data_IF_251240649612
#
_entry.id   IF_251240649612
#
_cell.length_a   1.000
_cell.length_b   1.000
_cell.length_c   1.000
_cell.angle_alpha   90.00
_cell.angle_beta   90.00
_cell.angle_gamma   90.00
#
_symmetry.space_group_name_H-M   'P 1'
#
loop_
_entity.id
_entity.type
_entity.pdbx_description
1 polymer ?
#
# COMPACT_ATOMS: atom_id res chain seq x y z
N UNK A 1 1.23 -11.99 -12.79
CA UNK A 1 0.70 -12.46 -13.98
C UNK A 1 0.16 -10.93 -14.80
N UNK A 2 0.18 -11.16 -15.67
CA UNK A 2 -0.60 -10.02 -16.66
C UNK A 2 -2.17 -11.01 -16.95
N UNK A 3 -1.74 -11.80 -17.04
CA UNK A 3 -3.31 -12.87 -17.62
C UNK A 3 -3.93 -12.62 -16.74
N UNK A 4 -5.08 -12.36 -16.95
CA UNK A 4 -6.66 -12.58 -16.19
C UNK A 4 -7.00 -10.66 -15.37
N UNK A 5 -6.19 -9.91 -15.78
CA UNK A 5 -6.41 -8.31 -15.16
C UNK A 5 -6.81 -7.67 -16.73
N UNK A 6 -8.29 -6.81 -16.38
CA UNK A 6 -8.80 -6.13 -17.26
C UNK A 6 -7.97 -4.96 -18.02
N UNK A 7 -7.70 -4.70 -19.18
CA UNK A 7 -7.50 -3.79 -20.04
C UNK A 7 -7.99 -3.13 -20.63
N UNK A 8 -7.98 -1.47 -20.23
CA UNK A 8 -8.85 -0.41 -21.43
C UNK A 8 -8.02 -0.15 -22.64
N UNK A 9 -8.49 0.77 -23.54
CA UNK A 9 -7.41 1.23 -25.01
C UNK A 9 -6.60 2.24 -24.13
N UNK A 10 -7.45 2.99 -23.49
CA UNK A 10 -6.32 3.69 -22.70
C UNK A 10 -5.08 3.37 -21.88
N UNK A 11 -4.81 2.15 -21.47
CA UNK A 11 -3.61 1.93 -21.51
C UNK A 11 -2.17 1.56 -22.68
N UNK A 12 -2.95 0.83 -23.52
CA UNK A 12 -2.31 0.93 -24.86
C UNK A 12 -1.88 2.11 -25.71
N UNK A 13 -2.67 3.21 -25.29
CA UNK A 13 -2.61 4.75 -25.98
C UNK A 13 -1.07 4.83 -24.43
N UNK A 14 -1.17 4.53 -23.56
CA UNK A 14 -0.14 5.19 -22.73
C UNK A 14 1.42 4.23 -22.85
N UNK A 15 0.97 3.07 -23.48
CA UNK A 15 2.55 2.46 -23.73
C UNK A 15 3.00 3.29 -24.87
N UNK A 16 2.02 3.02 -25.78
CA UNK A 16 2.54 4.02 -27.07
C UNK A 16 3.03 4.92 -27.01
N UNK A 17 2.59 5.82 -26.23
CA UNK A 17 2.99 7.55 -26.06
C UNK A 17 3.89 7.46 -25.01
N UNK A 18 4.44 6.57 -24.59
CA UNK A 18 5.90 6.25 -23.52
C UNK A 18 7.04 5.89 -24.83
N UNK A 19 6.63 5.05 -25.87
CA UNK A 19 7.95 4.58 -26.92
C UNK A 19 7.77 5.78 -27.81
N UNK A 20 6.55 6.57 -28.27
CA UNK A 20 6.51 8.15 -28.81
C UNK A 20 8.09 8.98 -28.11
N UNK A 21 7.71 8.69 -27.24
CA UNK A 21 9.01 9.41 -26.43
C UNK A 21 10.60 9.15 -25.80
N UNK A 22 10.53 7.55 -26.49
CA UNK A 22 11.50 6.69 -26.74
C UNK A 22 11.91 5.88 -25.50
N UNK A 23 10.32 5.52 -24.46
CA UNK A 23 11.21 4.65 -23.47
C UNK A 23 10.04 3.36 -24.08
N UNK A 24 11.02 2.21 -23.96
CA UNK A 24 10.76 1.10 -24.24
C UNK A 24 9.51 0.33 -23.75
N UNK A 25 9.00 -0.19 -24.19
CA UNK A 25 7.89 -1.34 -23.40
C UNK A 25 8.87 -2.67 -22.38
N UNK A 26 8.59 -2.53 -21.43
CA UNK A 26 9.89 -3.62 -20.32
C UNK A 26 9.17 -4.41 -19.81
N UNK A 27 9.67 -5.17 -19.15
CA UNK A 27 9.46 -6.09 -17.91
C UNK A 27 10.24 -5.56 -16.92
N UNK A 28 9.65 -4.43 -16.22
CA UNK A 28 10.23 -3.98 -14.67
C UNK A 28 10.56 -4.75 -13.34
N UNK A 29 10.50 -6.05 -13.43
CA UNK A 29 10.68 -6.89 -12.75
C UNK A 29 11.79 -7.84 -13.34
N UNK A 30 12.83 -7.31 -14.33
CA UNK A 30 13.57 -8.12 -15.14
C UNK A 30 14.56 -7.37 -14.41
N UNK A 31 16.14 -7.87 -14.28
CA UNK A 31 17.53 -7.14 -13.65
C UNK A 31 18.40 -6.22 -14.37
N UNK A 32 17.54 -5.73 -15.53
CA UNK A 32 18.30 -5.49 -16.61
C UNK A 32 17.60 -4.24 -17.22
N UNK A 33 16.43 -4.03 -17.16
CA UNK A 33 15.68 -2.30 -17.71
C UNK A 33 15.21 -1.62 -16.40
N UNK A 34 15.48 -0.38 -16.13
CA UNK A 34 15.05 0.01 -14.83
C UNK A 34 14.27 1.18 -15.77
N UNK A 35 14.46 1.56 -16.77
CA UNK A 35 13.43 2.66 -17.29
C UNK A 35 12.96 1.97 -18.68
N UNK A 36 11.47 2.00 -18.52
CA UNK A 36 10.32 2.02 -19.74
C UNK A 36 8.96 2.18 -19.28
N UNK A 37 7.71 1.90 -20.25
CA UNK A 37 6.82 1.59 -20.12
C UNK A 37 5.85 0.26 -19.95
N UNK A 38 5.46 0.05 -18.81
CA UNK A 38 4.52 -1.37 -19.35
C UNK A 38 3.00 -1.18 -18.81
N UNK A 39 2.42 -2.08 -19.27
CA UNK A 39 1.13 -2.94 -18.79
C UNK A 39 1.33 -3.28 -16.77
N UNK A 40 0.37 -2.84 -16.49
CA UNK A 40 0.81 -3.10 -14.58
C UNK A 40 0.82 -4.35 -14.70
N UNK A 41 1.16 -5.06 -13.72
CA UNK A 41 1.44 -6.40 -13.21
C UNK A 41 0.66 -6.82 -12.03
N UNK A 42 -0.07 -7.62 -11.41
CA UNK A 42 -0.25 -7.88 -10.19
C UNK A 42 -0.89 -9.60 -9.53
N UNK A 43 -0.54 -9.82 -8.07
CA UNK A 43 -0.90 -10.75 -7.56
C UNK A 43 -2.72 -11.06 -7.55
N UNK A 44 -2.84 -11.85 -8.92
CA UNK A 44 -4.14 -11.94 -8.93
C UNK A 44 -3.91 -13.41 -9.64
N UNK A 45 -5.05 -14.53 -9.50
CA UNK A 45 -4.75 -15.50 -9.91
C UNK A 45 -6.43 -15.91 -9.95
N UNK A 46 -7.07 -15.94 -11.58
CA UNK A 46 -8.56 -16.13 -12.13
C UNK A 46 -9.32 -15.36 -11.74
N UNK A 47 -8.56 -13.66 -11.99
CA UNK A 47 -9.35 -12.72 -12.19
C UNK A 47 -9.66 -12.20 -10.53
N UNK A 48 -8.85 -12.95 -9.54
CA UNK A 48 -9.23 -12.67 -8.24
C UNK A 48 -8.18 -12.26 -7.28
N UNK A 49 -7.83 -11.61 -6.35
CA UNK A 49 -7.01 -11.01 -5.38
C UNK A 49 -6.02 -12.51 -4.88
N UNK A 50 -5.37 -12.68 -5.17
CA UNK A 50 -4.48 -13.57 -4.41
C UNK A 50 -2.82 -13.11 -3.70
N UNK A 51 -4.15 -12.71 -2.11
CA UNK A 51 -3.27 -12.51 -1.12
C UNK A 51 -2.40 -13.64 -0.36
N UNK A 52 -1.02 -13.02 0.49
CA UNK A 52 -0.26 -14.29 1.10
C UNK A 52 -0.80 -15.23 2.02
N UNK A 53 -2.23 -15.01 2.30
CA UNK A 53 -2.87 -15.75 2.97
C UNK A 53 -3.38 -17.33 2.24
N UNK A 54 -3.84 -16.71 1.01
CA UNK A 54 -4.84 -17.63 0.28
C UNK A 54 -3.13 -18.16 -0.32
N UNK A 55 -1.96 -18.11 -0.52
CA UNK A 55 -1.38 -18.22 -1.58
C UNK A 55 -0.40 -18.90 -0.15
N UNK A 56 -0.61 -19.08 1.03
CA UNK A 56 0.68 -19.47 1.84
C UNK A 56 -0.08 -20.30 3.27
N UNK A 57 -1.12 -19.31 3.52
CA UNK A 57 -1.82 -20.17 4.66
C UNK A 57 -2.83 -21.16 4.52
N UNK A 58 -3.85 -21.17 3.29
CA UNK A 58 -4.94 -21.45 3.23
C UNK A 58 -4.57 -23.17 2.46
N UNK A 59 -3.85 -23.53 2.11
CA UNK A 59 -3.17 -24.46 1.50
C UNK A 59 -2.44 -25.47 2.99
N UNK A 60 -2.05 -25.13 3.79
CA UNK A 60 -1.41 -25.84 4.78
C UNK A 60 -2.29 -25.49 6.19
N UNK A 61 -3.28 -24.88 6.39
CA UNK A 61 -3.82 -24.63 7.22
C UNK A 61 -4.49 -25.55 8.11
N UNK A 62 -4.81 -26.72 7.68
CA UNK A 62 -5.13 -28.33 8.05
C UNK A 62 -3.92 -28.70 8.93
N UNK A 63 -2.98 -28.51 8.67
CA UNK A 63 -1.52 -29.73 9.55
C UNK A 63 -1.63 -29.45 10.68
N UNK A 64 -1.27 -29.89 11.77
CA UNK A 64 -1.55 -30.00 13.29
C UNK A 64 -0.83 -29.49 13.71
N UNK A 65 0.37 -28.97 13.06
CA UNK A 65 1.37 -28.16 13.25
C UNK A 65 1.39 -26.37 13.54
N UNK A 66 0.47 -26.28 12.68
CA UNK A 66 -0.32 -24.85 12.13
C UNK A 66 -1.44 -24.12 13.19
N UNK A 67 -1.65 -23.73 13.82
CA UNK A 67 -2.36 -22.90 14.41
C UNK A 67 -2.09 -20.98 14.40
N UNK A 68 -3.71 -20.87 13.42
CA UNK A 68 -3.84 -19.66 13.28
C UNK A 68 -5.10 -18.79 13.53
N UNK A 69 -4.97 -18.60 15.02
CA UNK A 69 -6.07 -17.84 15.74
C UNK A 69 -6.12 -16.48 14.80
N UNK A 70 -7.45 -15.91 14.25
CA UNK A 70 -8.18 -14.54 14.25
C UNK A 70 -8.83 -13.96 14.65
N UNK A 71 -8.82 -12.55 15.20
CA UNK A 71 -9.70 -11.60 15.83
C UNK A 71 -8.54 -11.63 17.44
N UNK A 72 -7.59 -11.90 17.04
CA UNK A 72 -6.34 -12.03 18.00
C UNK A 72 -5.77 -10.76 17.91
N UNK A 73 -6.03 -9.48 18.59
CA UNK A 73 -5.03 -8.48 19.03
C UNK A 73 -3.94 -8.32 19.98
N UNK A 74 -3.02 -8.54 19.44
CA UNK A 74 -1.47 -8.80 20.45
C UNK A 74 -1.39 -7.22 20.94
N UNK A 75 -1.51 -7.57 22.41
CA UNK A 75 -1.18 -6.44 23.15
C UNK A 75 0.24 -6.15 23.96
N UNK A 76 0.66 -7.34 23.77
CA UNK A 76 2.28 -6.81 24.94
C UNK A 76 2.89 -8.34 24.67
N UNK A 77 3.96 -7.87 24.19
CA UNK A 77 5.57 -8.51 24.75
C UNK A 77 5.66 -9.01 25.68
N UNK A 78 5.67 -10.61 26.02
CA UNK A 78 6.38 -11.24 26.71
C UNK A 78 7.83 -11.32 26.71
N UNK A 79 8.91 -10.67 28.26
CA UNK A 79 9.97 -10.68 27.97
C UNK A 79 10.43 -10.30 29.17
N UNK A 80 11.41 -11.47 29.41
CA UNK A 80 12.01 -11.70 30.69
C UNK A 80 13.18 -10.71 31.02
N UNK A 81 13.18 -9.47 31.73
CA UNK A 81 13.62 -8.26 32.22
C UNK A 81 15.05 -8.21 32.21
N UNK A 82 15.33 -9.64 32.70
CA UNK A 82 16.90 -10.02 33.07
C UNK A 82 17.99 -10.69 32.24
N UNK A 83 17.52 -11.45 31.24
CA UNK A 83 18.29 -11.86 29.92
C UNK A 83 17.47 -11.43 28.61
N UNK A 84 16.56 -10.56 28.74
CA UNK A 84 15.87 -9.56 27.46
C UNK A 84 15.38 -10.55 26.52
N UNK A 85 15.32 -11.72 27.08
CA UNK A 85 14.69 -12.98 26.13
C UNK A 85 13.05 -13.07 25.68
N UNK A 86 12.32 -12.77 24.77
CA UNK A 86 10.64 -13.31 24.51
C UNK A 86 10.02 -14.44 24.46
N UNK A 87 9.75 -14.39 25.97
CA UNK A 87 9.20 -16.12 25.77
C UNK A 87 7.24 -16.33 25.51
N UNK A 88 6.91 -15.00 24.69
CA UNK A 88 6.08 -15.40 24.43
C UNK A 88 4.95 -13.91 24.24
N UNK A 89 3.72 -14.27 24.52
CA UNK A 89 2.72 -12.74 23.66
C UNK A 89 1.62 -12.94 24.64
N UNK A 90 0.96 -11.66 24.64
CA UNK A 90 -0.19 -11.54 25.44
C UNK A 90 -1.38 -10.91 23.97
N UNK A 91 -2.58 -11.58 24.04
CA UNK A 91 -3.59 -11.16 23.11
C UNK A 91 -4.76 -10.93 23.23
N UNK A 92 -5.35 -9.89 23.37
CA UNK A 92 -7.01 -9.91 23.50
C UNK A 92 -7.65 -10.36 22.15
N UNK A 93 -8.61 -11.39 22.32
CA UNK A 93 -9.61 -12.23 21.45
C UNK A 93 -11.21 -11.87 22.44
N UNK A 94 -12.41 -11.31 21.16
CA UNK A 94 -13.66 -11.25 21.82
C UNK A 94 -13.59 -10.88 23.41
N UNK A 95 -12.71 -9.59 23.36
CA UNK A 95 -13.02 -8.91 25.19
C UNK A 95 -12.52 -9.85 26.31
N UNK A 96 -11.54 -10.97 25.78
CA UNK A 96 -10.82 -11.50 27.22
C UNK A 96 -9.73 -11.71 26.41
N UNK A 97 -8.49 -11.69 27.60
CA UNK A 97 -7.19 -11.48 27.27
C UNK A 97 -6.33 -12.77 27.59
N UNK A 98 -5.62 -13.02 26.71
CA UNK A 98 -5.12 -14.62 26.36
C UNK A 98 -3.68 -14.19 26.44
N UNK A 99 -2.57 -15.36 27.08
CA UNK A 99 -1.43 -15.56 27.11
C UNK A 99 -1.15 -16.78 26.60
N UNK A 100 0.08 -16.76 25.11
CA UNK A 100 0.84 -18.11 24.55
C UNK A 100 2.16 -17.65 24.67
N UNK A 101 2.80 -19.32 25.01
CA UNK A 101 4.35 -18.95 25.18
C UNK A 101 4.57 -19.72 23.63
N UNK A 102 6.19 -18.86 23.86
CA UNK A 102 7.10 -19.75 22.66
C UNK A 102 8.21 -20.08 23.41
N UNK A 103 8.54 -21.47 22.76
CA UNK A 103 9.73 -22.22 23.09
C UNK A 103 11.30 -21.79 22.24
N UNK A 104 10.83 -21.52 21.12
CA UNK A 104 11.89 -21.02 20.29
C UNK A 104 12.12 -19.27 20.00
N UNK A 105 11.33 -18.72 19.58
CA UNK A 105 11.49 -16.98 19.01
C UNK A 105 9.93 -16.81 19.32
N UNK A 106 9.54 -15.36 19.28
CA UNK A 106 8.88 -14.69 18.61
C UNK A 106 9.10 -14.12 17.77
N UNK A 107 8.28 -14.15 16.41
CA UNK A 107 8.77 -13.60 15.24
C UNK A 107 7.43 -12.07 15.35
N UNK A 108 8.21 -11.46 15.21
CA UNK A 108 7.23 -9.97 15.49
C UNK A 108 7.13 -9.51 13.40
N UNK A 109 5.60 -9.76 12.69
CA UNK A 109 5.23 -9.48 11.56
C UNK A 109 3.99 -8.55 11.43
N UNK A 110 4.06 -7.29 12.32
CA UNK A 110 2.74 -6.50 12.65
C UNK A 110 2.90 -5.51 11.60
N UNK A 111 3.68 -5.50 10.87
CA UNK A 111 3.86 -4.36 9.81
C UNK A 111 4.33 -2.96 10.15
N UNK A 112 5.02 -1.88 9.36
CA UNK A 112 5.95 -0.56 9.82
C UNK A 112 5.70 -0.05 10.58
N UNK A 113 3.87 -0.23 11.36
CA UNK A 113 3.15 0.92 12.43
C UNK A 113 3.28 0.25 13.42
N UNK A 114 2.62 -1.33 13.67
CA UNK A 114 2.30 -1.88 14.56
C UNK A 114 3.72 -2.79 15.61
N UNK A 115 4.39 -2.71 14.44
CA UNK A 115 5.78 -4.03 15.06
C UNK A 115 6.42 -2.62 16.26
N UNK A 116 6.56 -1.55 15.76
CA UNK A 116 7.64 -0.31 16.54
C UNK A 116 6.54 -0.19 17.70
N UNK A 117 5.19 0.08 17.43
CA UNK A 117 4.39 0.36 18.60
C UNK A 117 4.32 -0.51 20.14
N UNK A 118 4.58 -2.03 19.35
CA UNK A 118 4.61 -2.96 20.11
C UNK A 118 5.45 -3.37 21.40
N UNK A 119 6.80 -2.58 20.17
CA UNK A 119 8.37 -2.66 20.78
C UNK A 119 8.68 -1.84 21.97
N UNK A 120 7.73 -0.57 21.61
CA UNK A 120 8.38 0.51 22.30
C UNK A 120 6.98 0.36 24.06
N UNK A 121 6.03 -0.24 23.28
CA UNK A 121 5.33 -0.49 24.90
C UNK A 121 5.66 -1.77 25.72
N UNK A 122 6.55 -2.45 25.23
CA UNK A 122 7.63 -3.34 25.67
C UNK A 122 8.67 -2.95 25.99
N UNK A 123 9.06 -1.73 26.32
CA UNK A 123 10.16 -0.63 27.00
C UNK A 123 10.85 -1.43 26.00
N UNK A 124 11.06 -1.64 24.34
CA UNK A 124 12.55 -1.24 23.73
C UNK A 124 12.34 0.06 22.47
N UNK A 125 12.56 1.18 22.95
CA UNK A 125 12.96 2.28 21.96
C UNK A 125 13.04 3.50 22.51
N UNK A 126 13.03 4.87 21.73
CA UNK A 126 13.61 5.51 22.52
C UNK A 126 13.92 6.05 24.08
N UNK A 127 14.89 5.83 24.60
CA UNK A 127 14.37 6.12 26.34
C UNK A 127 13.82 7.28 26.37
N UNK A 128 14.15 8.63 26.18
CA UNK A 128 13.48 9.89 26.01
C UNK A 128 12.29 9.83 25.92
N UNK A 129 11.72 9.16 24.56
CA UNK A 129 10.28 8.79 24.82
C UNK A 129 9.48 8.41 25.83
N UNK A 130 9.98 6.70 25.80
CA UNK A 130 9.51 5.66 26.76
C UNK A 130 9.30 6.53 27.97
N UNK A 131 10.37 7.31 28.63
CA UNK A 131 10.36 7.59 30.40
C UNK A 131 9.60 9.02 30.14
N UNK A 132 8.75 9.81 29.09
CA UNK A 132 7.70 10.64 29.14
C UNK A 132 6.58 9.99 29.40
N UNK A 133 6.22 8.80 28.89
CA UNK A 133 4.93 8.23 28.94
C UNK A 133 5.18 7.05 30.03
N UNK A 134 5.81 6.92 30.97
CA UNK A 134 6.37 6.28 32.16
C UNK A 134 6.31 4.74 31.63
N UNK A 135 7.11 4.26 30.84
CA UNK A 135 7.03 3.32 30.53
C UNK A 135 8.57 2.29 30.59
N UNK A 136 8.68 1.58 31.76
CA UNK A 136 10.02 1.58 31.92
C UNK A 136 11.05 0.80 30.94
N UNK A 137 12.00 1.43 30.91
CA UNK A 137 13.02 1.02 29.21
C UNK A 137 13.81 -0.55 29.53
N UNK A 138 13.82 -1.36 29.05
CA UNK A 138 14.45 -2.28 28.62
C UNK A 138 15.79 -2.31 27.79
N UNK A 139 15.77 -1.51 26.17
CA UNK A 139 16.24 -1.58 25.93
C UNK A 139 16.46 -0.24 25.07
N UNK A 140 17.61 0.57 25.23
CA UNK A 140 17.24 2.04 24.42
C UNK A 140 17.28 1.41 22.87
N UNK A 141 17.13 2.27 22.08
CA UNK A 141 16.88 1.53 20.43
C UNK A 141 16.41 2.73 19.67
N UNK A 142 16.64 2.92 18.70
CA UNK A 142 15.85 3.90 17.78
C UNK A 142 14.55 3.48 16.79
N UNK A 143 13.93 2.59 17.96
CA UNK A 143 12.56 1.71 17.27
C UNK A 143 11.34 3.05 17.24
N UNK A 144 10.45 3.34 15.59
CA UNK A 144 9.55 3.97 15.32
C UNK A 144 10.68 4.93 14.51
N UNK A 145 11.72 5.30 14.19
CA UNK A 145 12.49 6.07 13.53
C UNK A 145 12.55 5.45 11.73
N UNK A 146 13.28 6.54 10.84
CA UNK A 146 13.53 6.50 9.95
C UNK A 146 12.42 5.65 8.96
N UNK A 147 11.10 6.13 9.23
CA UNK A 147 10.00 5.97 8.14
C UNK A 147 10.07 6.28 6.97
N UNK A 148 10.07 5.51 5.91
CA UNK A 148 10.07 6.11 4.27
C UNK A 148 8.91 5.39 3.60
N UNK A 149 8.39 6.26 2.49
CA UNK A 149 7.10 6.20 2.20
C UNK A 149 6.81 6.52 1.25
N UNK A 150 6.61 6.35 -0.23
CA UNK A 150 6.39 6.56 -1.59
C UNK A 150 5.98 8.04 -1.55
N UNK A 151 5.52 8.55 -1.77
CA UNK A 151 4.18 10.24 -1.56
C UNK A 151 4.40 10.24 -3.57
N UNK A 152 2.72 9.62 -3.93
CA UNK A 152 2.73 10.27 -5.14
C UNK A 152 1.50 11.42 -5.18
N UNK A 153 1.73 12.06 -6.42
CA UNK A 153 0.97 13.26 -6.70
C UNK A 153 0.11 13.15 -7.58
N UNK A 154 -1.34 13.06 -6.75
CA UNK A 154 -2.67 12.61 -7.17
C UNK A 154 -3.11 13.53 -8.22
N UNK A 155 -2.81 14.91 -8.24
CA UNK A 155 -3.44 16.14 -8.90
C UNK A 155 -3.34 16.02 -10.66
N UNK A 156 -2.47 15.48 -11.15
CA UNK A 156 -2.75 15.41 -12.72
C UNK A 156 -4.56 14.68 -13.17
N UNK A 157 -4.88 15.79 -13.73
CA UNK A 157 -6.49 14.95 -14.46
C UNK A 157 -6.11 15.84 -16.02
N UNK A 158 -6.52 14.45 -16.90
CA UNK A 158 -6.87 15.11 -18.32
C UNK A 158 -8.12 14.50 -18.57
N UNK A 159 -8.47 15.58 -19.47
CA UNK A 159 -9.75 15.35 -19.99
C UNK A 159 -9.78 14.79 -21.42
N UNK A 160 -10.63 13.85 -21.56
CA UNK A 160 -10.94 13.12 -22.94
C UNK A 160 -12.30 13.67 -23.93
N UNK A 161 -11.95 13.72 -25.33
CA UNK A 161 -13.17 13.90 -26.28
C UNK A 161 -13.86 12.52 -26.64
N UNK A 162 -13.07 11.18 -25.95
CA UNK A 162 -14.13 10.13 -26.23
C UNK A 162 -14.37 9.13 -25.06
N UNK A 163 -15.51 8.45 -25.11
CA UNK A 163 -15.75 7.69 -23.87
C UNK A 163 -15.00 6.13 -23.63
N UNK A 164 -14.08 6.20 -23.49
CA UNK A 164 -12.90 5.16 -22.90
C UNK A 164 -12.59 4.74 -22.04
N UNK A 165 -12.69 5.91 -21.04
CA UNK A 165 -11.90 6.27 -19.67
C UNK A 165 -13.35 5.45 -18.82
N UNK A 166 -12.51 3.95 -17.78
CA UNK A 166 -13.02 3.89 -16.83
C UNK A 166 -14.05 4.39 -15.97
N UNK A 167 -14.97 4.35 -15.95
CA UNK A 167 -16.28 4.87 -14.84
C UNK A 167 -16.89 3.82 -13.94
N UNK A 168 -17.01 4.58 -12.59
CA UNK A 168 -17.72 3.65 -11.75
C UNK A 168 -18.97 3.43 -12.00
N UNK A 169 -19.82 3.65 -12.91
CA UNK A 169 -20.70 3.05 -13.90
C UNK A 169 -20.62 2.04 -14.67
N UNK A 170 -19.78 2.36 -15.52
CA UNK A 170 -19.06 0.97 -16.28
C UNK A 170 -19.04 -0.01 -16.10
N UNK A 171 -18.39 0.19 -14.88
CA UNK A 171 -18.17 -1.07 -14.40
C UNK A 171 -18.90 -2.14 -14.00
N UNK A 172 -20.05 -1.23 -13.54
CA UNK A 172 -21.01 -2.34 -12.29
C UNK A 172 -22.34 -2.82 -13.29
N UNK A 173 -22.32 -3.18 -13.91
CA UNK A 173 -22.88 -3.61 -15.31
C UNK A 173 -23.42 -5.20 -14.61
N UNK A 174 -24.27 -5.48 -14.69
CA UNK A 174 -25.20 -7.23 -14.34
C UNK A 174 -24.01 -8.18 -14.77
N UNK A 175 -23.97 -7.94 -16.43
CA UNK A 175 -23.03 -8.61 -17.42
C UNK A 175 -21.66 -8.86 -16.81
N UNK A 176 -20.78 -7.54 -16.49
CA UNK A 176 -19.64 -7.74 -15.61
C UNK A 176 -19.19 -8.05 -14.61
N UNK A 177 -20.62 -7.70 -13.66
CA UNK A 177 -20.69 -9.00 -12.40
C UNK A 177 -20.51 -11.00 -12.65
N UNK A 178 -21.35 -11.11 -13.75
CA UNK A 178 -21.80 -12.48 -14.09
C UNK A 178 -20.23 -12.76 -14.39
N UNK A 179 -19.53 -12.26 -15.43
CA UNK A 179 -18.57 -12.23 -16.29
C UNK A 179 -17.27 -12.77 -14.76
N UNK A 180 -17.15 -11.59 -13.88
CA UNK A 180 -16.22 -11.81 -12.60
C UNK A 180 -16.84 -13.12 -11.85
N UNK A 181 -17.60 -13.08 -11.89
CA UNK A 181 -18.32 -14.49 -10.54
C UNK A 181 -17.94 -15.83 -11.77
N UNK A 182 -18.54 -15.44 -12.55
CA UNK A 182 -18.36 -17.05 -13.02
C UNK A 182 -16.88 -17.33 -13.73
N UNK A 183 -16.22 -16.18 -14.56
CA UNK A 183 -14.86 -16.73 -15.64
C UNK A 183 -14.08 -15.96 -14.92
N UNK A 184 -14.22 -15.05 -13.65
CA UNK A 184 -12.85 -14.15 -13.35
C UNK A 184 -12.24 -13.26 -14.65
N UNK A 185 -13.36 -12.85 -15.12
CA UNK A 185 -13.02 -11.93 -16.43
C UNK A 185 -13.48 -10.69 -16.06
N UNK A 186 -13.42 -9.67 -17.21
CA UNK A 186 -14.32 -8.52 -17.37
C UNK A 186 -13.65 -7.03 -16.20
N UNK A 187 -14.45 -6.36 -16.16
CA UNK A 187 -13.72 -4.80 -15.91
C UNK A 187 -13.40 -4.64 -14.41
N UNK A 188 -14.56 -5.90 -13.24
CA UNK A 188 -13.49 -6.11 -11.80
C UNK A 188 -12.94 -6.93 -11.86
N UNK A 189 -12.35 -6.87 -12.60
CA UNK A 189 -11.01 -7.80 -12.49
C UNK A 189 -9.60 -6.87 -12.22
N UNK A 190 -10.22 -4.94 -12.96
CA UNK A 190 -9.17 -4.13 -12.70
C UNK A 190 -8.65 -3.96 -11.49
N UNK A 191 -7.38 -2.92 -11.12
CA UNK A 191 -6.35 -3.42 -10.13
C UNK A 191 -7.21 -1.72 -9.43
N UNK A 192 -8.60 -1.32 -9.41
CA UNK A 192 -8.45 -0.03 -8.68
C UNK A 192 -8.71 1.00 -10.01
N UNK A 193 -8.53 0.50 -11.37
CA UNK A 193 -8.40 1.86 -12.65
C UNK A 193 -6.68 2.17 -12.67
N UNK A 194 -5.61 1.19 -11.83
CA UNK A 194 -4.67 1.43 -12.08
C UNK A 194 -3.95 0.36 -13.81
N UNK A 195 -3.45 0.81 -14.47
CA UNK A 195 -3.50 -0.18 -15.75
C UNK A 195 -1.93 -0.36 -16.38
N UNK A 196 -1.46 0.87 -16.10
CA UNK A 196 0.05 0.99 -16.29
C UNK A 196 0.87 1.50 -15.38
N UNK A 197 2.29 1.29 -15.62
CA UNK A 197 3.25 2.01 -15.03
C UNK A 197 4.51 2.53 -16.14
N UNK A 198 5.09 3.80 -15.32
CA UNK A 198 6.52 3.88 -16.21
C UNK A 198 7.15 4.37 -15.50
N UNK A 199 8.49 4.18 -15.50
CA UNK A 199 9.61 4.70 -15.00
C UNK A 199 10.69 5.39 -15.83
N UNK A 200 10.76 6.51 -15.09
CA UNK A 200 11.30 8.03 -15.49
C UNK A 200 12.55 8.13 -14.66
N UNK A 201 13.67 9.25 -15.40
CA UNK A 201 14.25 9.56 -14.67
C UNK A 201 14.08 10.87 -14.80
N UNK A 202 14.15 11.81 -13.73
CA UNK A 202 14.29 13.42 -14.16
C UNK A 202 15.36 14.08 -13.95
N UNK A 203 15.94 15.00 -14.99
CA UNK A 203 17.03 15.88 -14.98
C UNK A 203 17.38 16.18 -13.41
N UNK A 204 17.04 16.42 -12.60
CA UNK A 204 17.06 16.87 -11.23
C UNK A 204 17.55 15.26 -10.07
N UNK A 205 17.64 14.27 -10.97
CA UNK A 205 17.65 13.00 -10.04
C UNK A 205 19.16 13.48 -9.53
N UNK A 206 19.45 13.07 -8.67
CA UNK A 206 20.91 12.55 -7.97
C UNK A 206 21.21 10.79 -7.56
N UNK A 207 20.51 10.41 -7.94
CA UNK A 207 20.59 9.07 -7.58
C UNK A 207 21.66 8.40 -9.08
N UNK A 208 21.98 7.22 -9.10
CA UNK A 208 22.75 6.22 -10.09
C UNK A 208 21.82 6.47 -11.24
N UNK A 209 22.78 6.24 -12.20
CA UNK A 209 22.07 6.48 -14.33
C UNK A 209 20.96 5.59 -14.37
N UNK A 210 21.00 4.36 -13.52
CA UNK A 210 20.60 3.06 -14.12
C UNK A 210 19.44 3.05 -12.62
N UNK A 211 19.33 3.90 -12.03
CA UNK A 211 17.88 4.08 -11.36
C UNK A 211 17.11 5.04 -11.67
N UNK A 212 15.74 4.75 -11.57
CA UNK A 212 14.59 5.77 -11.89
C UNK A 212 14.26 6.63 -10.50
N UNK A 213 14.12 7.54 -10.65
CA UNK A 213 13.33 8.63 -9.63
C UNK A 213 11.80 8.62 -9.58
N UNK A 214 11.36 8.23 -10.09
CA UNK A 214 9.69 8.64 -10.26
C UNK A 214 9.62 7.22 -10.93
N UNK A 215 8.26 6.99 -10.68
CA UNK A 215 7.46 6.02 -10.98
C UNK A 215 6.19 6.62 -11.77
N UNK A 216 5.56 6.16 -13.10
CA UNK A 216 4.25 7.34 -13.28
C UNK A 216 3.18 5.89 -13.17
N UNK A 217 2.66 6.21 -12.33
CA UNK A 217 1.27 5.13 -12.17
C UNK A 217 0.22 5.65 -12.92
N UNK A 218 0.22 4.98 -14.07
CA UNK A 218 -1.08 5.22 -14.83
C UNK A 218 -2.30 4.83 -14.90
N UNK A 219 -3.66 5.49 -14.59
CA UNK A 219 -4.67 5.07 -14.03
C UNK A 219 -6.35 5.48 -15.60
N UNK A 220 -6.16 4.45 -15.78
CA UNK A 220 -7.20 4.53 -17.17
C UNK A 220 -9.06 5.25 -16.53
N UNK A 221 -9.08 5.93 -15.66
CA UNK A 221 -9.89 6.58 -14.87
C UNK A 221 -9.22 7.83 -14.02
N UNK A 222 -10.51 8.79 -13.43
CA UNK A 222 -10.08 9.99 -12.65
C UNK A 222 -10.87 9.93 -11.37
N UNK A 223 -10.73 10.69 -10.28
CA UNK A 223 -11.02 11.09 -9.18
C UNK A 223 -12.43 11.79 -9.78
N UNK A 224 -12.14 12.17 -10.97
CA UNK A 224 -13.53 13.06 -11.53
C UNK A 224 -14.51 11.39 -12.33
N UNK A 225 -14.37 10.64 -13.04
CA UNK A 225 -14.99 9.20 -13.33
C UNK A 225 -15.45 8.45 -12.02
N UNK A 226 -15.11 8.43 -11.00
CA UNK A 226 -15.43 7.64 -9.90
C UNK A 226 -16.61 8.50 -9.13
N UNK A 227 -16.81 9.65 -9.59
CA UNK A 227 -17.95 10.91 -8.52
C UNK A 227 -17.22 10.79 -7.32
N UNK A 228 -16.11 10.33 -6.57
CA UNK A 228 -15.70 10.11 -5.68
C UNK A 228 -16.07 9.28 -4.67
N UNK A 229 -16.60 8.71 -5.37
CA UNK A 229 -17.38 7.30 -4.59
C UNK A 229 -16.25 6.25 -4.08
N UNK A 230 -14.89 6.35 -3.96
CA UNK A 230 -13.71 5.48 -4.10
C UNK A 230 -12.91 6.01 -3.42
N UNK A 231 -12.47 7.33 -4.53
CA UNK A 231 -11.02 7.86 -4.31
C UNK A 231 -11.01 8.79 -3.48
N UNK A 232 -11.67 9.46 -3.73
CA UNK A 232 -11.65 10.73 -2.54
C UNK A 232 -11.72 10.38 -1.06
N UNK A 233 -12.29 9.45 -0.67
CA UNK A 233 -12.55 8.94 0.59
C UNK A 233 -11.36 8.33 0.85
N UNK A 234 -10.70 7.51 -0.08
CA UNK A 234 -9.64 6.38 0.38
C UNK A 234 -8.55 6.91 0.25
N UNK A 235 -8.14 8.69 -0.64
CA UNK A 235 -7.72 9.51 -0.06
C UNK A 235 -7.62 10.29 0.47
N UNK A 236 -8.57 10.27 1.45
CA UNK A 236 -9.38 11.33 2.66
C UNK A 236 -8.52 13.02 1.89
N UNK A 237 -9.27 13.31 0.37
CA UNK A 237 -9.30 14.66 -0.25
C UNK A 237 -9.99 15.55 0.21
N UNK A 238 -9.68 16.34 0.38
CA UNK A 238 -10.93 17.23 1.38
C UNK A 238 -11.89 18.07 0.33
N UNK A 239 -12.94 18.47 1.03
CA UNK A 239 -14.49 18.83 0.01
C UNK A 239 -13.96 19.51 -0.71
N UNK A 240 -13.42 20.77 -0.55
CA UNK A 240 -13.12 22.05 -1.31
C UNK A 240 -12.62 21.96 -2.29
N UNK A 241 -11.13 21.06 -2.26
CA UNK A 241 -10.20 20.70 -2.99
C UNK A 241 -11.15 19.68 -4.01
N UNK A 242 -11.85 19.02 -3.84
CA UNK A 242 -12.47 17.94 -4.49
C UNK A 242 -13.51 18.49 -5.59
N UNK A 243 -14.31 19.42 -4.73
CA UNK A 243 -15.06 20.13 -5.18
C UNK A 243 -14.60 21.24 -6.44
N UNK A 244 -14.08 21.74 -6.22
CA UNK A 244 -13.31 22.77 -7.11
C UNK A 244 -12.57 21.97 -7.83
N UNK A 245 -11.70 20.70 -8.23
CA UNK A 245 -11.46 20.36 -8.81
C UNK A 245 -11.66 19.40 -10.20
N UNK A 246 -12.90 18.35 -8.95
CA UNK A 246 -12.96 17.34 -9.92
C UNK A 246 -14.38 17.73 -10.14
N UNK A 247 -15.46 17.53 -9.37
CA UNK A 247 -17.06 17.74 -9.12
C UNK A 247 -17.25 18.61 -10.57
N UNK A 248 -17.02 19.72 -10.98
CA UNK A 248 -17.42 20.60 -12.50
C UNK A 248 -16.62 19.27 -13.22
N UNK A 249 -16.22 18.07 -13.13
CA UNK A 249 -15.68 17.33 -14.59
C UNK A 249 -16.15 16.15 -14.59
N UNK A 250 -16.87 15.78 -13.62
CA UNK A 250 -17.90 14.31 -13.37
C UNK A 250 -18.31 14.11 -14.46
N UNK A 251 -18.68 14.47 -15.47
CA UNK A 251 -19.57 13.84 -16.75
C UNK A 251 -18.46 14.00 -17.95
N UNK A 252 -17.41 14.30 -17.85
CA UNK A 252 -16.38 14.36 -19.06
C UNK A 252 -15.20 13.01 -18.48
N UNK A 253 -15.20 12.53 -19.89
CA UNK A 253 -14.43 11.03 -19.47
C UNK A 253 -12.88 11.90 -19.32
N UNK A 254 -11.48 10.74 -18.25
CA UNK A 254 -11.17 11.05 -17.75
C UNK A 254 -10.40 10.09 -17.89
N UNK A 255 -8.95 10.46 -18.04
CA UNK A 255 -7.56 9.67 -16.51
C UNK A 255 -6.60 10.49 -16.17
N UNK A 256 -5.90 9.83 -15.09
CA UNK A 256 -5.19 10.50 -14.74
C UNK A 256 -3.69 9.75 -14.25
N UNK A 257 -2.47 10.51 -13.95
CA UNK A 257 -1.54 9.72 -14.09
C UNK A 257 -0.43 9.97 -12.48
N UNK A 258 -0.05 9.25 -11.71
CA UNK A 258 0.19 9.63 -10.54
C UNK A 258 2.08 9.61 -10.95
N UNK A 259 2.53 10.78 -10.66
CA UNK A 259 3.62 10.76 -10.10
C UNK A 259 4.70 10.58 -9.12
N UNK A 260 5.04 9.53 -8.79
CA UNK A 260 5.48 9.10 -7.33
C UNK A 260 6.99 9.27 -7.23
N UNK A 261 7.51 9.67 -6.18
CA UNK A 261 8.68 9.85 -5.66
C UNK A 261 9.12 8.36 -5.48
N UNK A 262 10.53 7.53 -5.74
CA UNK A 262 10.85 6.40 -5.79
C UNK A 262 11.71 6.24 -4.31
N UNK A 263 12.17 7.27 -4.32
CA UNK A 263 13.45 7.43 -3.33
C UNK A 263 13.73 8.93 -2.60
N UNK A 264 12.53 9.24 -1.70
CA UNK A 264 13.00 10.36 -0.68
C UNK A 264 13.68 10.35 -0.14
N UNK A 265 14.25 11.22 -0.25
CA UNK A 265 15.38 11.42 1.17
C UNK A 265 14.57 12.42 2.49
N UNK A 266 13.60 12.42 2.64
CA UNK A 266 13.07 12.78 3.91
C UNK A 266 12.53 11.82 4.54
N UNK A 267 12.89 10.99 5.71
CA UNK A 267 12.00 10.71 6.57
C UNK A 267 11.06 10.71 7.83
N UNK A 268 10.36 10.26 7.92
CA UNK A 268 9.57 10.47 8.90
C UNK A 268 9.79 9.63 10.23
N UNK A 269 8.91 9.60 11.61
CA UNK A 269 8.94 9.05 12.04
C UNK A 269 7.80 8.35 13.08
N UNK A 270 7.85 7.76 14.10
CA UNK A 270 6.84 6.77 14.77
C UNK A 270 6.81 7.19 16.24
N UNK A 271 5.80 8.01 16.93
CA UNK A 271 5.88 7.94 18.43
C UNK A 271 4.21 7.34 19.07
N UNK A 272 4.77 6.61 20.33
CA UNK A 272 3.74 6.17 20.71
C UNK A 272 2.44 7.25 21.37
N UNK A 273 1.19 7.44 21.18
CA UNK A 273 0.25 8.02 21.45
C UNK A 273 0.17 8.11 23.44
N UNK A 274 0.05 6.72 23.39
CA UNK A 274 -0.16 6.94 24.99
C UNK A 274 0.40 4.93 25.32
N UNK A 275 0.32 4.91 26.29
CA UNK A 275 0.21 3.60 27.14
C UNK A 275 -0.52 2.01 26.60
N UNK A 276 -2.08 2.71 25.79
CA UNK A 276 -2.31 1.66 25.33
C UNK A 276 -2.21 1.43 23.98
N UNK A 277 -2.21 -0.36 24.33
CA UNK A 277 -1.78 -0.88 22.59
C UNK A 277 -3.36 -0.26 21.76
N UNK A 278 -4.44 0.17 22.23
CA UNK A 278 -5.36 0.40 21.44
C UNK A 278 -5.24 2.05 20.52
N UNK A 279 -4.80 2.71 21.15
CA UNK A 279 -4.45 4.02 20.72
C UNK A 279 -3.60 4.10 19.13
N UNK A 280 -3.83 4.23 18.22
CA UNK A 280 -2.86 5.05 17.22
C UNK A 280 -1.73 5.63 17.62
N UNK A 281 -0.77 5.49 17.03
CA UNK A 281 0.79 6.19 17.46
C UNK A 281 0.71 7.14 16.37
N UNK A 282 1.25 7.87 17.05
CA UNK A 282 1.35 9.13 15.82
C UNK A 282 2.34 9.30 15.07
N UNK A 283 2.01 9.69 13.80
CA UNK A 283 3.09 9.28 12.79
C UNK A 283 3.05 10.99 11.97
N UNK A 284 4.17 10.85 12.19
CA UNK A 284 4.77 12.12 11.59
C UNK A 284 6.05 11.93 10.15
N UNK A 285 5.33 12.10 8.73
CA UNK A 285 5.64 11.50 7.47
C UNK A 285 6.81 12.48 7.11
N UNK A 286 7.00 13.80 7.51
CA UNK A 286 7.84 14.67 7.28
C UNK A 286 8.07 14.89 5.69
N UNK A 287 7.14 14.42 5.25
CA UNK A 287 6.76 14.17 3.57
C UNK A 287 7.68 16.02 3.22
N UNK A 288 8.45 15.93 1.98
CA UNK A 288 9.26 17.02 1.55
C UNK A 288 10.11 18.09 2.20
N UNK A 289 10.41 17.52 3.61
CA UNK A 289 11.25 18.19 4.40
C UNK A 289 12.75 18.36 4.12
N UNK A 290 13.26 17.71 3.04
CA UNK A 290 14.98 17.28 2.39
C UNK A 290 15.34 18.79 1.43
#
# INVERSE_FOLDING_TARGET
>A
STEDIYQSELVRAFVKGGNELGLPHIDYNANFQSFGVSTVQATVLRGRRHSNARAFLHPVKHRPNLHIVTSAYVTKLLIDPTNKEAYGVEYERFGKTYRVGAVREVILSAGTFNSPQLLMLAGIGPQEHLQELGIPVLQDLPVGQNLHDHLAYVGLHFLLDKEVSLSAYNLMTSESISDFLKNGTGPYTSLGGVEGIGYIKTELSQDPEDIPDIELIFVGASLSTDYGIFTRTGMNIRDDIYDGLFRPTHNIPSWTIFPMLLHPKSTGYLKLHSRSPYDYPLLYGNYFTD
#
